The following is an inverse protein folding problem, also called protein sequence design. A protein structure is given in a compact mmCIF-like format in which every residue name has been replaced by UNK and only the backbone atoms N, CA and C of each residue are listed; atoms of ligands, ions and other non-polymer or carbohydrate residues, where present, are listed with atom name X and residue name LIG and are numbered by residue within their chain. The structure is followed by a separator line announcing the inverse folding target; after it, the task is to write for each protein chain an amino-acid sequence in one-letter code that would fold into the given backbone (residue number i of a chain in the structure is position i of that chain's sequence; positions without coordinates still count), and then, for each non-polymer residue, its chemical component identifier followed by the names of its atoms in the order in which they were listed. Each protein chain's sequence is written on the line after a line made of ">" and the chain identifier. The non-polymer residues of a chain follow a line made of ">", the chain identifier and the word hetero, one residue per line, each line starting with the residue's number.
data_IF_333139684332
#
_entry.id   IF_333139684332
#
_cell.length_a   1.000
_cell.length_b   1.000
_cell.length_c   1.000
_cell.angle_alpha   90.00
_cell.angle_beta   90.00
_cell.angle_gamma   90.00
#
_symmetry.space_group_name_H-M   'P 1'
#
loop_
_entity.id
_entity.type
_entity.pdbx_description
1 polymer ?
#
# COMPACT_ATOMS: atom_id res chain seq x y z
N UNK A 1 -15.17 19.24 -11.89
CA UNK A 1 -15.32 18.05 -11.98
C UNK A 1 -15.78 16.98 -12.68
N UNK A 2 -16.42 16.92 -14.42
CA UNK A 2 -17.02 16.48 -15.53
C UNK A 2 -17.19 14.59 -15.17
N UNK A 3 -16.05 14.33 -14.50
CA UNK A 3 -16.09 12.63 -14.96
C UNK A 3 -16.07 11.79 -13.37
N UNK A 4 -16.37 10.54 -13.25
CA UNK A 4 -16.16 9.99 -12.52
C UNK A 4 -15.06 9.09 -12.40
N UNK A 5 -14.18 9.43 -11.37
CA UNK A 5 -12.82 8.97 -11.21
C UNK A 5 -12.19 8.16 -10.08
N UNK A 6 -11.32 7.49 -10.05
CA UNK A 6 -10.34 7.10 -8.82
C UNK A 6 -9.09 7.45 -9.45
N UNK A 7 -7.99 7.77 -8.64
CA UNK A 7 -6.80 7.62 -8.66
C UNK A 7 -5.89 7.29 -7.44
N UNK A 8 -4.84 6.67 -7.85
CA UNK A 8 -4.42 5.67 -6.83
C UNK A 8 -2.95 6.11 -7.13
N UNK A 9 -2.42 6.68 -6.34
CA UNK A 9 -0.77 6.78 -6.31
C UNK A 9 -0.04 6.09 -5.54
N UNK A 10 1.07 5.18 -5.60
CA UNK A 10 1.60 3.95 -5.40
C UNK A 10 3.04 3.84 -6.15
N UNK A 11 4.50 4.77 -5.93
CA UNK A 11 5.23 4.03 -5.96
C UNK A 11 5.73 2.54 -5.76
N UNK A 12 6.42 1.63 -6.47
CA UNK A 12 7.12 0.65 -6.80
C UNK A 12 8.11 0.57 -5.32
N UNK A 13 9.17 0.92 -4.49
CA UNK A 13 9.38 1.44 -3.82
C UNK A 13 10.20 2.83 -3.63
N UNK A 14 10.77 2.65 -2.48
CA UNK A 14 11.17 4.05 -1.79
C UNK A 14 13.03 3.76 -2.22
N UNK A 15 13.78 5.16 -2.28
CA UNK A 15 15.32 4.74 -2.23
C UNK A 15 16.16 5.78 -0.97
N UNK A 16 16.97 5.29 -1.05
CA UNK A 16 18.00 5.55 -0.34
C UNK A 16 18.58 6.96 -0.60
N UNK A 17 18.46 8.31 -0.19
CA UNK A 17 18.93 9.22 -0.60
C UNK A 17 19.60 10.18 0.40
N UNK A 18 20.98 9.70 0.16
CA UNK A 18 22.04 9.75 1.29
C UNK A 18 21.65 10.21 2.70
N UNK A 19 20.91 9.43 3.21
CA UNK A 19 20.47 9.38 4.68
C UNK A 19 21.35 9.04 5.56
N UNK A 20 21.49 9.52 6.73
CA UNK A 20 22.20 9.03 7.85
C UNK A 20 23.67 9.11 7.44
N UNK A 21 24.98 8.39 8.06
CA UNK A 21 26.61 8.33 7.48
C UNK A 21 26.72 7.64 6.49
N UNK A 22 25.58 7.29 5.66
CA UNK A 22 25.75 6.56 4.02
C UNK A 22 26.08 7.56 2.92
N UNK A 23 27.04 7.90 2.57
CA UNK A 23 27.00 8.30 0.91
C UNK A 23 26.44 7.75 0.35
N UNK A 24 25.18 7.21 -0.05
CA UNK A 24 25.10 6.18 -0.87
C UNK A 24 23.60 6.86 -1.33
N UNK A 25 23.72 6.55 -3.17
CA UNK A 25 21.96 7.01 -3.56
C UNK A 25 21.61 5.65 -3.88
N UNK A 26 20.42 5.18 -3.56
CA UNK A 26 19.90 4.19 -4.14
C UNK A 26 19.86 2.91 -3.68
N UNK A 27 19.18 1.57 -4.06
CA UNK A 27 18.81 0.57 -3.50
C UNK A 27 20.00 -0.33 -3.08
N UNK A 28 20.43 -0.79 -1.97
CA UNK A 28 21.57 -1.96 -1.52
C UNK A 28 20.57 -3.31 -1.57
N UNK A 29 20.82 -3.97 -2.25
CA UNK A 29 19.89 -5.08 -2.98
C UNK A 29 20.47 -6.43 -2.13
N UNK A 30 21.93 -6.33 -1.73
CA UNK A 30 22.64 -7.12 -1.21
C UNK A 30 22.90 -7.00 0.73
N UNK A 31 22.47 -5.73 0.84
CA UNK A 31 22.32 -5.17 2.18
C UNK A 31 21.88 -5.93 3.30
N UNK A 32 22.20 -6.48 4.39
CA UNK A 32 21.42 -6.78 5.36
C UNK A 32 20.18 -5.49 5.98
N UNK A 33 19.56 -5.86 5.92
CA UNK A 33 18.01 -5.07 6.24
C UNK A 33 17.65 -4.62 7.55
N UNK A 34 18.49 -3.16 7.86
CA UNK A 34 18.07 -3.21 9.68
C UNK A 34 16.92 -1.89 8.97
N UNK A 35 16.31 -1.49 10.25
CA UNK A 35 15.08 -0.60 10.17
C UNK A 35 15.57 0.67 9.50
N UNK A 36 16.26 1.51 9.74
CA UNK A 36 16.85 2.74 8.82
C UNK A 36 17.00 1.98 7.46
N UNK A 37 17.11 1.33 6.75
CA UNK A 37 17.31 0.76 5.33
C UNK A 37 15.38 0.30 5.25
N UNK A 38 14.84 -0.40 5.74
CA UNK A 38 13.64 -0.65 5.81
C UNK A 38 13.07 0.50 5.51
N UNK A 39 13.03 1.96 6.14
CA UNK A 39 12.17 2.95 6.52
C UNK A 39 12.14 3.68 4.90
N UNK A 40 13.36 3.36 4.28
CA UNK A 40 14.27 4.45 3.54
C UNK A 40 13.63 3.29 2.24
N UNK A 41 13.64 2.49 2.26
CA UNK A 41 13.34 1.33 0.93
C UNK A 41 11.91 0.96 0.64
N UNK A 42 11.56 0.75 1.84
CA UNK A 42 9.89 -0.07 2.37
C UNK A 42 9.06 1.02 2.45
N UNK A 43 9.18 2.29 3.07
CA UNK A 43 8.16 2.96 3.47
C UNK A 43 7.85 3.86 2.28
N UNK A 44 6.46 3.45 1.60
CA UNK A 44 6.55 4.30 0.20
C UNK A 44 5.27 5.36 0.80
N UNK A 45 4.77 6.14 0.00
CA UNK A 45 3.51 7.16 0.14
C UNK A 45 2.15 6.60 -0.77
N UNK A 46 1.03 6.04 0.13
CA UNK A 46 -0.26 5.52 -0.86
C UNK A 46 -1.01 6.49 -0.45
N UNK A 47 -1.61 6.96 -1.57
CA UNK A 47 -2.53 7.57 -1.46
C UNK A 47 -4.24 7.49 -2.68
N UNK A 48 -5.47 7.65 -2.27
CA UNK A 48 -6.26 7.48 -3.12
C UNK A 48 -7.16 9.03 -3.26
N UNK A 49 -7.50 9.07 -4.22
CA UNK A 49 -7.95 10.35 -4.53
C UNK A 49 -9.60 10.35 -5.42
N UNK A 50 -10.60 10.56 -4.86
CA UNK A 50 -12.00 10.69 -5.83
C UNK A 50 -12.64 11.51 -5.88
N UNK A 51 -12.92 11.67 -7.28
CA UNK A 51 -13.56 12.91 -8.09
C UNK A 51 -14.74 13.02 -7.21
N UNK A 52 -15.54 14.34 -6.99
CA UNK A 52 -16.67 14.63 -6.42
C UNK A 52 -17.72 13.86 -7.38
N UNK A 53 -18.21 13.61 -8.26
CA UNK A 53 -18.60 12.62 -8.56
C UNK A 53 -18.94 11.55 -8.23
N UNK A 54 -17.76 10.99 -8.05
CA UNK A 54 -17.99 9.42 -7.71
C UNK A 54 -17.99 9.21 -6.68
N UNK A 55 -17.76 10.31 -5.22
CA UNK A 55 -17.58 10.48 -3.97
C UNK A 55 -19.19 10.64 -3.52
N UNK A 56 -20.14 11.50 -4.01
CA UNK A 56 -21.30 11.58 -4.40
C UNK A 56 -22.27 10.39 -4.94
N UNK A 57 -21.68 9.57 -5.49
CA UNK A 57 -22.43 8.14 -5.91
C UNK A 57 -21.79 6.78 -5.33
N UNK A 58 -20.35 6.98 -5.03
CA UNK A 58 -20.01 5.70 -4.00
C UNK A 58 -19.78 6.17 -2.75
N UNK A 59 -20.28 6.58 -1.61
CA UNK A 59 -20.34 7.20 -0.19
C UNK A 59 -19.89 6.16 0.95
N UNK A 60 -20.39 4.70 0.11
CA UNK A 60 -19.57 3.84 1.22
C UNK A 60 -18.33 3.35 0.68
N UNK A 61 -17.67 3.51 -0.30
CA UNK A 61 -16.35 3.09 -0.62
C UNK A 61 -15.38 4.22 -0.32
N UNK A 62 -15.85 5.53 -0.29
CA UNK A 62 -15.02 6.49 0.37
C UNK A 62 -15.16 6.44 1.62
N UNK A 63 -15.96 6.11 2.08
CA UNK A 63 -15.77 5.95 3.85
C UNK A 63 -15.07 5.00 4.16
N UNK A 64 -15.01 3.82 3.68
CA UNK A 64 -14.09 2.64 3.53
C UNK A 64 -12.60 2.92 3.45
N UNK A 65 -12.47 3.82 2.11
CA UNK A 65 -11.14 4.27 1.73
C UNK A 65 -10.32 4.71 3.25
N UNK A 66 -11.57 5.80 3.85
CA UNK A 66 -10.78 6.83 5.01
C UNK A 66 -10.69 5.84 5.91
N UNK A 67 -11.42 5.10 6.57
CA UNK A 67 -11.44 4.05 7.48
C UNK A 67 -10.03 3.32 7.14
N UNK A 68 -9.83 2.91 6.21
CA UNK A 68 -8.45 1.95 6.17
C UNK A 68 -7.05 2.94 6.29
N UNK A 69 -7.20 4.07 6.44
CA UNK A 69 -6.09 5.15 6.11
C UNK A 69 -4.85 4.62 7.15
N UNK A 70 -4.84 3.98 7.90
CA UNK A 70 -4.03 3.70 8.93
C UNK A 70 -3.83 2.50 8.89
N UNK A 71 -4.40 1.86 8.19
CA UNK A 71 -4.16 0.39 8.12
C UNK A 71 -2.58 -0.17 7.31
N UNK A 72 -1.88 -1.15 8.29
CA UNK A 72 -1.10 -1.60 7.57
C UNK A 72 -1.17 -2.37 6.76
N UNK A 73 0.38 -2.36 5.35
CA UNK A 73 -0.60 -2.69 3.99
C UNK A 73 0.77 -3.32 3.20
N UNK A 74 0.91 -4.05 2.41
CA UNK A 74 2.02 -4.30 1.11
C UNK A 74 1.34 -4.48 0.11
N UNK A 75 2.21 -3.99 -0.83
CA UNK A 75 1.97 -3.61 -2.49
C UNK A 75 1.74 -5.13 -2.77
N UNK A 76 2.19 -5.97 -2.74
CA UNK A 76 1.55 -7.22 -3.10
C UNK A 76 0.01 -7.38 -2.98
N UNK A 77 -0.74 -6.83 -2.17
CA UNK A 77 -2.06 -7.38 -2.17
C UNK A 77 -2.99 -6.09 -2.76
N UNK A 78 -1.97 -5.07 -3.56
CA UNK A 78 -3.18 -4.09 -4.31
C UNK A 78 -3.75 -4.23 -5.37
N UNK A 79 -3.22 -5.53 -6.48
CA UNK A 79 -4.55 -6.40 -6.91
C UNK A 79 -5.80 -6.28 -6.42
N UNK A 80 -5.78 -6.71 -5.31
CA UNK A 80 -7.21 -7.32 -4.87
C UNK A 80 -8.25 -6.22 -4.71
N UNK A 81 -7.33 -4.74 -4.40
CA UNK A 81 -8.14 -3.57 -4.31
C UNK A 81 -8.39 -3.23 -5.62
N UNK A 82 -7.60 -3.13 -6.89
CA UNK A 82 -7.78 -2.46 -8.18
C UNK A 82 -9.26 -3.80 -8.52
N UNK A 83 -9.02 -4.98 -8.34
CA UNK A 83 -10.51 -5.92 -8.62
C UNK A 83 -11.48 -5.12 -7.80
N UNK A 84 -11.46 -5.11 -6.68
CA UNK A 84 -12.66 -4.87 -5.98
C UNK A 84 -13.25 -3.05 -6.45
N UNK A 85 -12.52 -2.40 -6.58
CA UNK A 85 -12.50 -0.79 -7.78
C UNK A 85 -13.05 -0.67 -8.65
N UNK A 86 -12.41 -1.74 -9.74
CA UNK A 86 -12.64 -1.86 -10.79
C UNK A 86 -14.12 -2.87 -10.99
N UNK A 87 -14.37 -3.20 -10.17
CA UNK A 87 -15.89 -4.10 -10.23
C UNK A 87 -15.67 -5.65 -11.11
N UNK A 88 -13.84 -6.15 -11.04
CA UNK A 88 -14.29 -6.92 -11.01
C UNK A 88 -14.21 -8.53 -10.58
N UNK A 89 -14.76 -9.14 -11.16
CA UNK A 89 -15.70 -10.68 -10.15
C UNK A 89 -14.28 -11.75 -10.97
N UNK A 90 -13.72 -12.10 -10.22
CA UNK A 90 -12.61 -13.19 -10.45
C UNK A 90 -12.16 -14.27 -8.82
N UNK A 91 -12.04 -15.66 -9.58
CA UNK A 91 -11.81 -16.30 -8.62
C UNK A 91 -10.41 -15.80 -7.34
N UNK A 92 -9.65 -15.20 -7.79
CA UNK A 92 -8.33 -14.63 -7.60
C UNK A 92 -8.62 -13.51 -6.79
N UNK A 93 -9.80 -13.11 -6.91
CA UNK A 93 -9.77 -12.06 -5.58
C UNK A 93 -10.08 -12.53 -4.10
N UNK A 94 -9.76 -12.09 -2.91
CA UNK A 94 -9.34 -12.87 -1.58
C UNK A 94 -9.73 -10.75 -1.03
N UNK A 95 -10.37 -11.21 -0.49
CA UNK A 95 -11.34 -10.30 0.79
C UNK A 95 -10.37 -9.77 1.60
N UNK A 96 -9.60 -10.77 2.30
CA UNK A 96 -9.04 -10.92 3.38
C UNK A 96 -7.48 -9.83 2.83
N UNK A 97 -6.95 -9.91 1.38
CA UNK A 97 -6.11 -8.81 0.95
C UNK A 97 -7.09 -7.34 0.65
N UNK A 98 -7.95 -7.03 0.47
CA UNK A 98 -8.35 -5.61 -0.13
C UNK A 98 -8.36 -4.80 1.10
N UNK A 99 -8.03 -3.81 1.04
CA UNK A 99 -7.04 -3.13 1.94
C UNK A 99 -8.53 -2.57 2.33
N UNK A 100 -9.79 -1.70 1.90
CA UNK A 100 -11.09 -1.75 2.11
C UNK A 100 -11.72 -2.48 2.40
N UNK A 101 -11.70 -3.71 2.45
CA UNK A 101 -12.79 -4.30 3.44
C UNK A 101 -12.83 -4.43 4.73
N UNK A 102 -13.89 -4.86 4.81
CA UNK A 102 -13.98 -4.90 6.91
C UNK A 102 -13.60 -5.91 7.26
N UNK A 103 -13.60 -7.04 6.30
CA UNK A 103 -12.79 -8.03 6.32
C UNK A 103 -11.34 -8.27 6.28
N UNK A 104 -10.49 -6.96 6.28
CA UNK A 104 -8.94 -6.95 5.56
C UNK A 104 -8.24 -7.87 7.05
N UNK A 105 -7.50 -8.72 6.54
CA UNK A 105 -6.34 -9.25 7.52
C UNK A 105 -5.65 -8.31 7.96
N UNK A 106 -5.69 -6.99 9.69
CA UNK A 106 -4.50 -6.73 9.93
C UNK A 106 -3.37 -7.02 10.30
N UNK A 107 -3.67 -8.39 11.08
CA UNK A 107 -2.78 -9.17 11.14
C UNK A 107 -1.32 -10.19 10.12
N UNK A 108 -1.86 -9.52 8.78
CA UNK A 108 -0.95 -10.29 7.87
C UNK A 108 0.60 -9.78 8.55
N UNK A 109 1.44 -10.76 8.69
CA UNK A 109 3.06 -10.29 8.34
C UNK A 109 3.44 -9.50 7.27
N UNK A 110 4.26 -8.31 7.49
CA UNK A 110 4.62 -7.35 6.54
C UNK A 110 6.06 -8.44 6.19
N UNK A 111 6.41 -9.44 5.06
CA UNK A 111 8.01 -9.61 4.98
C UNK A 111 8.18 -9.04 3.88
N UNK A 112 9.28 -8.85 4.44
CA UNK A 112 10.80 -8.02 3.36
C UNK A 112 11.36 -9.64 2.32
N UNK A 113 11.24 -8.82 0.97
CA UNK A 113 12.08 -10.66 0.76
C UNK A 113 11.73 -12.10 1.35
N UNK A 114 10.53 -12.19 1.33
CA UNK A 114 10.32 -13.16 2.14
C UNK A 114 10.39 -13.78 3.63
N UNK A 115 11.05 -13.40 4.12
CA UNK A 115 11.80 -14.18 5.46
C UNK A 115 11.96 -12.54 6.59
N UNK A 116 12.14 -11.42 6.24
CA UNK A 116 12.28 -10.48 7.24
C UNK A 116 11.09 -9.87 7.52
N UNK A 117 10.68 -10.07 9.00
CA UNK A 117 9.37 -9.61 9.44
C UNK A 117 9.63 -7.96 9.48
N UNK A 118 9.43 -7.06 8.67
CA UNK A 118 9.51 -5.56 8.99
C UNK A 118 8.58 -4.73 9.96
N UNK A 119 7.98 -5.52 10.89
CA UNK A 119 7.19 -4.85 12.25
C UNK A 119 8.11 -5.30 13.04
N UNK A 120 9.28 -6.31 13.55
CA UNK A 120 10.01 -6.77 14.43
C UNK A 120 11.39 -6.01 14.07
N UNK A 121 11.43 -4.96 13.13
CA UNK A 121 12.84 -4.50 12.76
C UNK A 121 13.24 -3.04 13.88
N UNK A 122 13.64 -2.83 14.49
CA UNK A 122 14.65 -1.97 15.50
C UNK A 122 15.62 -1.21 15.02
#
# INVERSE_FOLDING_TARGET
>A
EKKEAIVIYVPDHGEECFEGDMHFFCRLHSAKIDARLAHAEFDIPFWIWCSTKYSVRHPEIVRAIRKARNRKYMTDALPHLLLYLGGIKTSAYKEEHNLISPNYNEHRKRLLKGTTDYDSLK
#
